data_IF_749258436037
#
_entry.id   IF_749258436037
#
_cell.length_a   1.000
_cell.length_b   1.000
_cell.length_c   1.000
_cell.angle_alpha   90.00
_cell.angle_beta   90.00
_cell.angle_gamma   90.00
#
_symmetry.space_group_name_H-M   'P 1'
#
loop_
_entity.id
_entity.type
_entity.pdbx_description
1 polymer ?
#
# COMPACT_ATOMS: atom_id res chain seq x y z
N UNK A 1 29.25 -8.15 -10.59
CA UNK A 1 28.33 -8.91 -10.80
C UNK A 1 27.52 -9.21 -9.35
N UNK A 2 28.15 -9.47 -7.88
CA UNK A 2 27.37 -9.10 -7.10
C UNK A 2 26.40 -8.43 -6.34
N UNK A 3 27.39 -6.62 -6.67
CA UNK A 3 26.70 -5.60 -6.01
C UNK A 3 25.29 -5.64 -7.15
N UNK A 4 25.46 -6.04 -8.51
CA UNK A 4 24.17 -5.90 -9.34
C UNK A 4 23.37 -6.82 -8.31
N UNK A 5 23.12 -8.39 -8.03
CA UNK A 5 22.59 -9.09 -7.41
C UNK A 5 22.03 -8.73 -5.91
N UNK A 6 22.89 -8.25 -5.46
CA UNK A 6 22.45 -7.49 -4.33
C UNK A 6 21.35 -6.59 -4.20
N UNK A 7 21.70 -5.51 -5.38
CA UNK A 7 20.36 -4.63 -5.42
C UNK A 7 19.42 -4.99 -6.23
N UNK A 8 19.02 -5.94 -7.12
CA UNK A 8 18.00 -6.73 -7.24
C UNK A 8 17.34 -7.70 -6.70
N UNK A 9 17.95 -8.08 -5.83
CA UNK A 9 17.86 -8.70 -4.21
C UNK A 9 16.75 -7.43 -3.12
N UNK A 10 17.04 -6.50 -3.02
CA UNK A 10 16.80 -5.62 -2.34
C UNK A 10 15.06 -5.04 -3.22
N UNK A 11 15.53 -4.80 -4.19
CA UNK A 11 14.06 -4.78 -5.16
C UNK A 11 13.15 -5.62 -5.13
N UNK A 12 13.19 -7.23 -4.99
CA UNK A 12 12.61 -8.09 -4.31
C UNK A 12 12.34 -7.78 -3.47
N UNK A 13 12.85 -7.66 -2.16
CA UNK A 13 12.87 -7.94 -0.99
C UNK A 13 11.73 -6.72 -0.29
N UNK A 14 12.08 -5.84 -1.33
CA UNK A 14 10.91 -4.43 -1.14
C UNK A 14 9.58 -4.82 -1.67
N UNK A 15 9.39 -6.02 -2.25
CA UNK A 15 8.08 -6.45 -2.99
C UNK A 15 7.89 -5.73 -3.83
N UNK A 16 9.01 -5.41 -4.73
CA UNK A 16 9.18 -4.98 -6.36
C UNK A 16 9.49 -6.04 -6.95
N UNK A 17 9.36 -7.30 -6.98
CA UNK A 17 10.30 -8.41 -7.84
C UNK A 17 9.29 -8.21 -9.18
N UNK A 18 8.58 -8.21 -9.11
CA UNK A 18 7.15 -8.29 -10.70
C UNK A 18 7.27 -6.75 -11.58
N UNK A 19 8.12 -6.08 -10.91
CA UNK A 19 8.74 -5.00 -12.27
C UNK A 19 9.88 -5.46 -12.86
N UNK A 20 9.60 -4.67 -13.93
CA UNK A 20 10.70 -4.99 -15.57
C UNK A 20 11.52 -4.01 -15.42
N UNK A 21 12.90 -4.41 -15.60
CA UNK A 21 14.07 -3.17 -15.23
C UNK A 21 14.02 -1.93 -16.16
N UNK A 22 13.02 -2.38 -17.46
CA UNK A 22 12.55 -1.16 -18.71
C UNK A 22 11.72 -0.38 -18.49
N UNK A 23 10.79 -0.60 -17.42
CA UNK A 23 9.78 0.06 -16.82
C UNK A 23 9.65 1.65 -16.75
N UNK A 24 9.14 2.50 -17.74
CA UNK A 24 9.25 3.87 -17.29
C UNK A 24 8.89 4.38 -16.17
N UNK A 25 9.94 5.02 -15.56
CA UNK A 25 9.43 5.80 -14.64
C UNK A 25 8.03 7.05 -14.01
N UNK A 26 7.80 7.35 -14.89
CA UNK A 26 6.65 7.93 -15.47
C UNK A 26 5.38 7.17 -15.60
N UNK A 27 5.23 5.51 -15.02
CA UNK A 27 4.69 4.28 -15.19
C UNK A 27 4.27 3.61 -13.44
N UNK A 28 5.42 4.47 -12.65
CA UNK A 28 5.51 4.29 -11.02
C UNK A 28 4.29 4.58 -10.39
N UNK A 29 3.84 3.91 -9.45
CA UNK A 29 2.81 4.30 -8.76
C UNK A 29 3.42 4.93 -7.42
N UNK A 30 3.34 6.13 -6.85
CA UNK A 30 3.81 6.54 -5.59
C UNK A 30 4.67 5.59 -4.66
N UNK A 31 3.96 4.44 -4.48
CA UNK A 31 4.71 3.62 -3.18
C UNK A 31 5.84 2.57 -4.18
N UNK A 32 5.57 2.40 -5.59
CA UNK A 32 6.97 2.08 -6.30
C UNK A 32 7.94 2.32 -6.29
N UNK A 33 7.89 3.60 -6.07
CA UNK A 33 9.03 4.62 -6.70
C UNK A 33 9.47 5.16 -5.10
N UNK A 34 8.84 5.24 -4.32
CA UNK A 34 9.41 5.13 -2.84
C UNK A 34 10.28 3.99 -2.47
N UNK A 35 9.40 2.99 -2.60
CA UNK A 35 9.98 1.49 -2.54
C UNK A 35 11.76 1.53 -3.26
N UNK A 36 11.33 1.55 -4.26
CA UNK A 36 12.64 1.80 -5.15
C UNK A 36 13.55 3.21 -4.62
N UNK A 37 13.62 4.12 -4.23
CA UNK A 37 14.66 4.51 -3.47
C UNK A 37 14.95 4.07 -1.92
N UNK A 38 14.44 3.30 -1.50
CA UNK A 38 14.32 2.18 -0.35
C UNK A 38 15.43 1.63 -0.59
N UNK A 39 15.04 0.98 -1.95
CA UNK A 39 15.87 -0.53 -2.12
C UNK A 39 17.28 0.02 -2.45
N UNK A 40 17.40 1.70 -3.28
CA UNK A 40 18.78 2.04 -3.42
C UNK A 40 19.69 2.43 -1.95
N UNK A 41 18.99 2.72 -1.01
CA UNK A 41 19.04 3.53 0.02
C UNK A 41 20.55 2.27 1.16
N UNK A 42 19.35 0.53 1.00
CA UNK A 42 19.55 -0.34 1.58
C UNK A 42 21.25 -0.66 0.79
N UNK A 43 21.41 -0.38 -0.41
CA UNK A 43 22.48 -0.88 -1.52
C UNK A 43 23.43 0.04 -1.66
N UNK A 44 23.46 1.13 -0.27
CA UNK A 44 24.16 2.16 -0.62
C UNK A 44 25.69 2.10 0.91
N UNK A 45 25.62 1.04 1.69
CA UNK A 45 25.87 0.87 2.86
C UNK A 45 26.17 1.61 3.91
N UNK A 46 25.82 2.34 3.86
CA UNK A 46 25.93 3.79 5.00
C UNK A 46 25.26 3.10 6.30
N UNK A 47 26.42 3.88 7.30
CA UNK A 47 25.90 3.18 8.62
C UNK A 47 26.15 4.43 9.45
N UNK A 48 25.16 4.49 10.16
CA UNK A 48 25.02 6.09 11.03
C UNK A 48 24.11 7.58 10.37
N UNK A 49 23.43 6.55 9.29
CA UNK A 49 22.68 7.69 8.92
C UNK A 49 21.20 7.28 9.45
N UNK A 50 20.52 8.53 9.14
CA UNK A 50 18.76 8.58 9.71
C UNK A 50 18.23 8.69 8.62
N UNK A 51 17.57 7.33 8.16
CA UNK A 51 16.34 6.99 7.37
C UNK A 51 14.93 7.94 7.72
N UNK A 52 14.41 8.65 7.25
CA UNK A 52 13.14 9.37 7.25
C UNK A 52 11.86 8.74 6.24
N UNK A 53 11.05 8.33 6.76
CA UNK A 53 10.31 7.22 5.92
C UNK A 53 8.75 8.01 6.23
N UNK A 54 7.97 8.50 5.09
CA UNK A 54 6.61 8.98 5.65
C UNK A 54 5.59 7.75 4.75
N UNK A 55 4.76 7.54 5.34
CA UNK A 55 3.46 6.05 4.82
C UNK A 55 4.55 4.95 3.59
N UNK A 56 5.28 4.46 3.84
CA UNK A 56 6.42 3.36 3.04
C UNK A 56 4.90 2.31 2.74
N UNK A 57 4.41 1.95 3.51
CA UNK A 57 3.42 0.60 3.61
C UNK A 57 2.28 1.15 2.42
N UNK A 58 2.26 2.36 1.95
CA UNK A 58 1.11 3.08 1.20
C UNK A 58 0.78 1.89 -0.07
N UNK A 59 0.29 1.26 -0.47
CA UNK A 59 -0.53 0.24 -1.46
C UNK A 59 -0.24 -0.79 -1.39
N UNK A 60 0.44 -1.31 -0.42
CA UNK A 60 1.19 -2.68 0.23
C UNK A 60 -0.06 -3.60 0.59
N UNK A 61 -0.20 -4.66 -0.11
CA UNK A 61 -0.33 -6.09 0.22
C UNK A 61 -0.13 -6.19 1.92
N UNK A 62 -0.67 -6.73 3.11
CA UNK A 62 -0.68 -7.15 4.15
C UNK A 62 0.93 -8.00 4.00
N UNK A 63 0.91 -8.58 3.35
CA UNK A 63 1.99 -9.87 3.05
C UNK A 63 2.85 -9.17 2.49
N UNK A 64 3.16 -7.73 1.95
CA UNK A 64 4.02 -7.47 1.44
C UNK A 64 4.71 -6.61 2.48
N UNK A 65 3.81 -5.58 3.26
CA UNK A 65 4.37 -5.11 4.46
C UNK A 65 5.27 -5.51 5.32
N UNK A 66 5.29 -7.53 6.04
CA UNK A 66 5.94 -8.04 6.70
C UNK A 66 7.15 -8.19 5.94
N UNK A 67 7.83 -8.19 4.34
CA UNK A 67 8.74 -7.52 4.37
C UNK A 67 9.49 -6.46 4.16
N UNK A 68 8.40 -5.20 4.03
CA UNK A 68 8.69 -4.00 4.69
C UNK A 68 9.46 -4.04 5.91
N UNK A 69 8.97 -4.40 6.99
CA UNK A 69 9.34 -4.65 8.32
C UNK A 69 10.46 -5.05 8.03
N UNK A 70 10.70 -6.42 7.78
CA UNK A 70 12.17 -7.05 7.12
C UNK A 70 13.06 -6.30 6.75
N UNK A 71 13.25 -5.29 5.75
CA UNK A 71 14.04 -4.40 5.21
C UNK A 71 14.24 -3.11 6.29
N UNK A 72 12.90 -2.53 6.63
CA UNK A 72 13.47 -1.75 7.56
C UNK A 72 14.53 -2.14 9.13
N UNK A 73 14.50 -3.14 9.28
CA UNK A 73 15.11 -3.81 10.71
C UNK A 73 16.61 -4.03 9.80
N UNK A 74 16.18 -4.79 8.86
CA UNK A 74 17.82 -4.57 8.57
C UNK A 74 18.90 -3.53 8.23
N UNK A 75 17.96 -1.93 8.14
CA UNK A 75 18.59 -0.87 7.86
C UNK A 75 19.23 -0.97 9.34
N UNK A 76 18.13 -0.31 10.19
CA UNK A 76 18.23 -0.57 11.87
C UNK A 76 19.61 -1.16 12.08
N UNK A 77 19.84 -2.79 12.15
CA UNK A 77 20.87 -3.73 12.47
C UNK A 77 21.94 -2.82 11.73
N UNK A 78 22.36 -2.63 10.68
CA UNK A 78 23.41 -2.09 10.21
C UNK A 78 23.97 -0.50 10.44
N UNK A 79 23.14 -0.31 11.75
CA UNK A 79 23.47 0.87 12.59
C UNK A 79 23.06 1.88 12.35
N UNK A 80 21.91 2.28 11.50
CA UNK A 80 21.13 3.11 11.23
C UNK A 80 20.14 3.62 12.30
N UNK A 81 19.48 4.90 12.14
CA UNK A 81 18.39 5.22 12.81
C UNK A 81 16.92 5.38 11.50
N UNK A 82 16.40 4.47 11.79
CA UNK A 82 15.19 4.68 11.15
C UNK A 82 14.02 5.30 11.58
N UNK A 83 13.18 6.48 11.42
CA UNK A 83 11.77 6.83 11.51
C UNK A 83 11.17 6.52 10.69
N UNK A 84 9.80 6.15 10.97
CA UNK A 84 8.39 5.82 9.95
C UNK A 84 7.34 6.46 10.52
N UNK A 85 6.91 7.64 9.64
CA UNK A 85 5.57 8.09 9.86
C UNK A 85 4.66 7.13 9.72
N UNK A 86 3.91 6.25 10.17
CA UNK A 86 2.98 4.93 9.83
C UNK A 86 1.42 4.93 10.89
N UNK A 87 0.75 4.47 10.17
CA UNK A 87 -0.40 3.87 10.75
C UNK A 87 -1.07 2.63 10.81
N UNK A 88 -0.01 1.50 9.83
CA UNK A 88 -0.25 0.29 10.05
C UNK A 88 0.53 -0.66 11.22
N UNK A 89 -0.93 -0.90 11.46
CA UNK A 89 -0.70 -1.85 12.70
C UNK A 89 0.35 -2.52 12.97
N UNK A 90 1.01 -3.43 11.87
CA UNK A 90 1.76 -4.77 11.62
C UNK A 90 3.26 -3.89 11.63
N UNK A 91 3.91 -2.80 11.45
CA UNK A 91 5.03 -1.76 11.42
C UNK A 91 4.55 -1.30 12.78
N UNK A 92 3.57 -0.63 13.53
CA UNK A 92 3.56 0.06 14.40
C UNK A 92 3.66 -0.92 15.65
N UNK A 93 3.54 -2.17 15.68
CA UNK A 93 3.95 -3.61 16.12
C UNK A 93 5.47 -4.08 16.50
N UNK A 94 5.89 -3.70 15.20
CA UNK A 94 7.64 -3.69 14.87
C UNK A 94 8.67 -2.79 15.28
N UNK A 95 8.36 -1.79 15.78
CA UNK A 95 8.53 -0.72 16.21
C UNK A 95 9.30 -0.59 17.55
N UNK A 96 10.31 -0.14 18.26
CA UNK A 96 10.94 -0.17 19.08
C UNK A 96 10.46 1.06 20.40
N UNK A 97 10.19 1.65 19.69
CA UNK A 97 9.85 3.04 20.49
C UNK A 97 8.59 4.00 19.77
N UNK A 98 7.44 4.12 20.20
CA UNK A 98 6.48 4.94 19.36
C UNK A 98 6.30 5.95 19.72
N UNK A 99 5.96 7.25 19.07
CA UNK A 99 5.50 8.14 19.52
C UNK A 99 3.76 8.69 18.40
N UNK A 100 3.24 8.75 19.57
CA UNK A 100 1.50 8.76 19.17
C UNK A 100 1.41 10.55 19.27
N UNK A 101 0.86 11.38 18.27
CA UNK A 101 0.56 12.82 18.08
C UNK A 101 -0.78 12.87 18.05
N UNK A 102 -1.48 13.31 19.01
CA UNK A 102 -3.27 13.40 18.65
C UNK A 102 -3.84 14.66 19.77
N UNK A 103 -5.04 15.21 19.93
CA UNK A 103 -5.61 13.45 20.13
C UNK A 103 -6.83 13.95 18.56
N UNK A 104 -6.33 14.55 17.76
CA UNK A 104 -7.61 15.03 16.49
C UNK A 104 -6.35 16.05 15.72
N UNK A 105 -7.10 16.12 14.49
CA UNK A 105 -6.65 17.22 13.28
C UNK A 105 -6.82 18.41 13.59
N UNK A 106 -5.43 19.37 12.72
CA UNK A 106 -5.58 20.85 12.78
C UNK A 106 -4.83 21.29 14.28
N UNK A 107 -5.67 22.16 14.19
CA UNK A 107 -5.83 23.01 15.61
C UNK A 107 -5.81 22.15 16.84
N UNK A 108 -6.55 21.15 16.86
CA UNK A 108 -6.95 20.41 17.82
C UNK A 108 -6.05 19.22 18.27
N UNK A 109 -5.41 19.02 17.26
CA UNK A 109 -4.35 18.21 17.35
C UNK A 109 -2.40 18.48 17.71
N UNK A 110 -1.45 18.08 17.44
CA UNK A 110 -0.16 18.76 17.66
C UNK A 110 0.10 17.95 19.16
N UNK A 111 -0.40 17.44 19.88
CA UNK A 111 0.01 17.01 21.31
C UNK A 111 0.57 15.84 21.34
N UNK A 112 1.84 15.51 22.04
CA UNK A 112 2.38 13.98 22.37
C UNK A 112 1.45 13.68 23.63
N UNK A 113 0.65 12.59 23.14
CA UNK A 113 0.01 11.66 23.76
C UNK A 113 0.59 10.49 24.44
N UNK A 114 1.56 9.50 23.57
CA UNK A 114 2.36 8.84 23.67
C UNK A 114 3.81 8.83 23.81
N UNK A 115 4.73 8.32 24.60
CA UNK A 115 5.98 7.91 23.50
C UNK A 115 5.90 6.30 24.65
N UNK A 116 6.76 5.76 23.74
CA UNK A 116 7.57 4.05 24.53
C UNK A 116 7.12 3.02 23.61
N UNK A 117 6.56 1.52 24.24
CA UNK A 117 6.59 0.73 23.50
C UNK A 117 5.12 0.78 22.65
N UNK A 118 4.74 -0.87 21.94
CA UNK A 118 3.75 -1.05 21.34
C UNK A 118 2.92 -0.94 22.61
N UNK A 119 3.46 -1.74 23.86
CA UNK A 119 2.02 -2.70 24.52
C UNK A 119 1.44 -1.64 25.15
N UNK A 120 2.56 -0.60 25.65
CA UNK A 120 2.25 0.83 26.82
C UNK A 120 1.37 1.76 26.00
N UNK A 121 1.47 1.56 24.59
CA UNK A 121 0.24 2.49 23.54
C UNK A 121 -0.81 1.78 24.07
N UNK A 122 -0.95 1.01 24.24
CA UNK A 122 -1.98 -0.20 23.85
C UNK A 122 -3.08 0.46 25.66
N UNK A 123 -2.63 0.70 26.51
CA UNK A 123 -2.96 1.78 28.32
C UNK A 123 -3.30 3.08 28.19
N UNK A 124 -2.60 3.70 27.17
CA UNK A 124 -2.80 4.71 26.65
C UNK A 124 -4.67 5.32 26.87
N UNK A 125 -5.25 5.43 27.72
CA UNK A 125 -6.91 6.23 26.99
C UNK A 125 -6.84 7.22 26.71
N UNK A 126 -5.97 8.51 26.51
CA UNK A 126 -6.47 9.50 25.05
C UNK A 126 -6.09 9.15 24.12
N UNK A 127 -5.49 8.48 24.14
CA UNK A 127 -4.37 7.54 22.51
C UNK A 127 -6.05 7.53 21.57
N UNK A 128 -6.32 7.45 20.40
CA UNK A 128 -7.34 7.06 19.33
C UNK A 128 -6.95 6.08 18.78
N UNK A 129 -5.16 6.20 18.52
CA UNK A 129 -4.71 4.52 18.27
C UNK A 129 -4.91 3.76 18.93
N UNK A 130 -5.24 4.06 20.61
CA UNK A 130 -4.93 3.10 21.27
C UNK A 130 -6.37 2.52 21.58
N UNK A 131 -7.43 3.25 21.33
CA UNK A 131 -8.79 2.81 21.54
C UNK A 131 -9.24 1.58 19.94
N UNK A 132 -8.97 2.22 18.80
CA UNK A 132 -8.70 1.02 17.84
C UNK A 132 -7.83 -0.41 18.07
N UNK A 133 -6.97 0.24 18.30
CA UNK A 133 -5.77 -1.61 18.63
C UNK A 133 -6.25 -1.96 19.68
N UNK A 134 -7.24 -1.20 20.60
CA UNK A 134 -8.22 -2.72 21.62
C UNK A 134 -9.45 -2.69 21.65
N UNK A 135 -9.82 -2.44 20.27
CA UNK A 135 -11.42 -2.81 19.79
C UNK A 135 -12.41 -1.89 21.11
N UNK A 136 -12.09 -0.98 21.34
CA UNK A 136 -12.84 -0.26 22.18
C UNK A 136 -13.82 0.83 21.17
N UNK A 137 -12.96 1.13 20.47
CA UNK A 137 -13.82 1.76 19.20
C UNK A 137 -13.44 0.90 17.80
N UNK A 138 -14.79 0.59 16.90
CA UNK A 138 -14.64 0.22 15.58
C UNK A 138 -15.42 1.12 14.98
N UNK A 139 -14.96 0.31 13.11
CA UNK A 139 -15.84 0.67 12.29
C UNK A 139 -17.12 -0.56 12.46
N UNK A 140 -18.25 -0.14 12.39
CA UNK A 140 -18.96 -1.45 12.66
C UNK A 140 -19.57 -2.03 11.18
N UNK A 141 -19.13 -3.08 11.22
CA UNK A 141 -19.50 -3.97 9.59
C UNK A 141 -21.44 -3.83 9.42
N UNK A 142 -21.74 -3.30 8.34
CA UNK A 142 -23.15 -3.59 8.61
C UNK A 142 -23.74 -4.52 8.19
N UNK A 143 -25.09 -4.93 9.36
CA UNK A 143 -25.77 -6.24 9.47
C UNK A 143 -25.98 -6.96 7.60
N UNK A 144 -26.38 -5.77 6.74
CA UNK A 144 -26.98 -6.03 5.39
C UNK A 144 -26.33 -5.46 4.37
N UNK A 145 -26.11 -6.46 3.52
CA UNK A 145 -25.11 -5.26 2.76
C UNK A 145 -26.61 -5.20 1.40
N UNK A 146 -25.86 -3.68 0.28
CA UNK A 146 -27.12 -2.96 -0.46
C UNK A 146 -27.42 -4.13 -1.54
N UNK A 147 -28.30 -4.61 -2.67
CA UNK A 147 -28.49 -5.46 -3.50
C UNK A 147 -29.10 -4.87 -4.18
N UNK A 148 -28.26 -5.06 -5.42
CA UNK A 148 -28.76 -3.99 -7.02
C UNK A 148 -28.84 -5.01 -8.06
N UNK A 149 -30.08 -5.44 -8.63
CA UNK A 149 -30.23 -6.03 -9.99
C UNK A 149 -29.45 -5.72 -11.10
N UNK A 150 -28.49 -4.76 -11.10
CA UNK A 150 -28.09 -3.72 -12.13
C UNK A 150 -26.11 -4.34 -11.46
N UNK A 151 -25.92 -4.40 -13.09
CA UNK A 151 -24.23 -4.78 -13.14
C UNK A 151 -23.69 -4.63 -14.54
N UNK A 152 -22.49 -3.97 -14.35
CA UNK A 152 -21.70 -4.03 -15.17
C UNK A 152 -20.44 -4.58 -15.24
N UNK A 153 -20.51 -6.01 -16.56
CA UNK A 153 -19.64 -6.89 -16.22
C UNK A 153 -18.92 -6.77 -17.81
N UNK A 154 -18.01 -7.06 -17.30
CA UNK A 154 -16.74 -7.44 -17.91
C UNK A 154 -16.07 -8.88 -18.39
N UNK A 155 -15.97 -9.71 -19.53
CA UNK A 155 -15.97 -10.68 -20.01
C UNK A 155 -14.50 -10.65 -20.41
N UNK A 156 -13.91 -11.72 -20.26
CA UNK A 156 -12.49 -12.19 -21.37
C UNK A 156 -11.52 -11.36 -21.18
N UNK A 157 -11.17 -10.48 -20.09
CA UNK A 157 -10.23 -9.63 -20.17
C UNK A 157 -8.78 -10.18 -20.32
N UNK A 158 -7.72 -10.09 -21.25
CA UNK A 158 -6.51 -10.17 -21.22
C UNK A 158 -5.43 -9.69 -21.25
N UNK A 159 -5.21 -8.32 -20.85
CA UNK A 159 -4.89 -7.02 -21.01
C UNK A 159 -3.69 -7.57 -19.86
N UNK A 160 -2.51 -7.13 -20.20
CA UNK A 160 -1.51 -7.33 -19.28
C UNK A 160 -0.80 -8.82 -19.17
N UNK A 161 -1.28 -8.84 -17.23
CA UNK A 161 -1.28 -10.25 -17.05
C UNK A 161 -2.55 -10.47 -16.33
N UNK A 162 -3.78 -10.27 -16.87
CA UNK A 162 -4.68 -10.74 -17.03
C UNK A 162 -5.11 -11.87 -17.39
N UNK A 163 -5.99 -12.66 -17.20
CA UNK A 163 -5.98 -14.18 -17.52
C UNK A 163 -7.35 -14.52 -17.56
N UNK A 164 -7.73 -14.15 -18.83
CA UNK A 164 -9.12 -13.94 -19.19
C UNK A 164 -10.44 -13.58 -18.04
N UNK A 165 -9.94 -12.77 -17.36
CA UNK A 165 -10.44 -12.15 -16.39
C UNK A 165 -12.30 -11.59 -16.65
N UNK A 166 -13.27 -12.30 -15.92
CA UNK A 166 -14.33 -12.05 -16.25
C UNK A 166 -15.26 -11.39 -14.59
N UNK A 167 -15.41 -10.30 -14.74
CA UNK A 167 -16.43 -9.97 -13.19
C UNK A 167 -17.20 -8.78 -13.52
N UNK A 168 -17.98 -8.76 -12.14
CA UNK A 168 -19.29 -8.08 -12.10
C UNK A 168 -19.11 -6.73 -11.14
N UNK A 169 -19.78 -5.78 -11.54
CA UNK A 169 -19.81 -4.68 -10.70
C UNK A 169 -20.84 -4.48 -10.35
N UNK A 170 -21.32 -4.25 -9.37
CA UNK A 170 -23.03 -4.11 -8.84
C UNK A 170 -22.87 -2.50 -9.00
N UNK A 171 -23.85 -1.87 -9.27
CA UNK A 171 -24.03 -0.26 -9.78
C UNK A 171 -24.56 -0.36 -8.02
N UNK A 172 -24.56 1.48 -8.19
CA UNK A 172 -25.37 1.58 -6.38
C UNK A 172 -24.73 1.42 -5.63
N UNK A 173 -23.38 0.76 -5.63
CA UNK A 173 -22.93 -0.01 -3.93
C UNK A 173 -21.54 0.83 -4.54
N UNK A 174 -20.92 0.28 -3.54
CA UNK A 174 -19.43 0.41 -3.11
C UNK A 174 -18.38 -0.87 -3.24
N UNK A 175 -17.78 -0.93 -4.50
CA UNK A 175 -17.12 -2.47 -4.69
C UNK A 175 -15.30 -2.13 -4.52
N UNK A 176 -15.05 -2.84 -3.42
CA UNK A 176 -13.62 -2.67 -3.09
C UNK A 176 -12.89 -4.41 -4.23
N UNK A 177 -11.76 -3.55 -4.93
CA UNK A 177 -11.23 -4.49 -5.64
C UNK A 177 -10.07 -4.60 -5.01
N UNK A 178 -9.45 -5.77 -4.74
CA UNK A 178 -8.03 -6.30 -3.68
C UNK A 178 -7.49 -7.39 -4.30
N UNK A 179 -5.97 -7.44 -3.70
CA UNK A 179 -5.20 -8.19 -4.45
C UNK A 179 -3.82 -7.97 -4.16
N UNK A 180 -3.04 -8.83 -4.36
CA UNK A 180 -1.34 -8.06 -4.12
C UNK A 180 -0.94 -7.09 -5.09
N UNK A 181 0.47 -6.85 -4.87
CA UNK A 181 0.91 -5.62 -6.10
C UNK A 181 1.09 -6.59 -6.85
N UNK A 182 0.83 -5.71 -8.13
CA UNK A 182 1.28 -6.08 -9.15
C UNK A 182 -0.04 -7.52 -9.79
N UNK A 183 -0.74 -7.54 -9.12
CA UNK A 183 -1.97 -8.61 -9.29
C UNK A 183 -2.63 -8.28 -10.54
N UNK A 184 -2.46 -7.44 -11.22
CA UNK A 184 -3.63 -6.57 -12.38
C UNK A 184 -4.91 -6.20 -12.01
N UNK A 185 -5.05 -5.39 -10.83
CA UNK A 185 -5.91 -4.40 -10.15
C UNK A 185 -6.54 -3.23 -10.69
N UNK A 186 -5.45 -2.69 -11.30
CA UNK A 186 -5.20 -1.34 -11.99
C UNK A 186 -4.71 -1.46 -13.26
N UNK A 187 -4.79 -2.48 -14.30
CA UNK A 187 -4.83 -3.26 -15.50
C UNK A 187 -6.63 -3.40 -15.68
N UNK A 188 -7.11 -4.18 -14.29
CA UNK A 188 -8.71 -4.32 -14.54
C UNK A 188 -9.50 -3.21 -14.76
N UNK A 189 -9.07 -2.23 -14.32
CA UNK A 189 -9.98 -0.79 -13.65
C UNK A 189 -9.50 0.21 -14.80
N UNK A 190 -8.52 0.63 -14.78
CA UNK A 190 -8.34 1.87 -15.34
C UNK A 190 -7.83 1.22 -16.66
N UNK A 191 -7.14 -0.05 -17.08
CA UNK A 191 -7.08 -0.27 -18.58
C UNK A 191 -7.99 -0.83 -19.51
N UNK A 192 -8.90 -1.53 -18.97
CA UNK A 192 -9.92 -2.34 -19.42
C UNK A 192 -11.55 -2.02 -18.99
N UNK A 193 -11.53 -2.02 -18.04
CA UNK A 193 -13.06 -0.91 -17.34
C UNK A 193 -13.09 0.37 -17.68
N UNK A 194 -12.68 1.29 -17.70
CA UNK A 194 -12.73 2.61 -17.63
C UNK A 194 -12.61 3.30 -18.62
N UNK A 195 -11.74 2.75 -19.57
CA UNK A 195 -11.94 3.20 -21.24
C UNK A 195 -12.77 2.52 -22.13
N UNK A 196 -12.96 1.53 -21.78
CA UNK A 196 -14.45 0.49 -22.26
C UNK A 196 -15.96 0.89 -21.84
N UNK A 197 -15.86 1.21 -21.24
CA UNK A 197 -17.30 2.10 -20.61
C UNK A 197 -17.33 3.69 -21.38
N UNK A 198 -16.52 4.63 -20.94
CA UNK A 198 -15.64 5.75 -21.69
C UNK A 198 -16.12 6.07 -23.46
N UNK A 199 -15.77 4.19 -23.73
CA UNK A 199 -16.38 4.59 -25.11
C UNK A 199 -17.48 4.31 -25.39
N UNK A 200 -18.36 2.85 -24.46
CA UNK A 200 -19.54 2.99 -24.94
C UNK A 200 -20.71 4.08 -24.42
N UNK A 201 -20.17 4.96 -23.77
CA UNK A 201 -20.83 6.29 -23.59
C UNK A 201 -20.66 7.16 -24.47
N UNK A 202 -19.74 7.00 -25.32
CA UNK A 202 -19.36 7.91 -26.52
C UNK A 202 -18.83 9.08 -25.71
N UNK A 203 -17.77 8.93 -24.88
CA UNK A 203 -17.22 10.10 -23.85
C UNK A 203 -15.49 8.99 -24.79
N UNK A 204 -14.62 10.57 -24.72
CA UNK A 204 -13.45 10.68 -24.87
C UNK A 204 -12.84 9.83 -24.22
N UNK A 205 -12.07 8.84 -24.70
CA UNK A 205 -10.69 8.36 -23.85
C UNK A 205 -9.39 8.41 -24.55
N UNK A 206 -8.63 9.25 -24.09
CA UNK A 206 -6.95 8.31 -24.82
C UNK A 206 -6.55 7.36 -24.50
N UNK A 207 -7.28 6.49 -23.86
CA UNK A 207 -6.66 4.80 -23.71
C UNK A 207 -7.20 4.25 -24.38
N UNK A 208 -7.00 3.07 -24.82
CA UNK A 208 -7.26 2.31 -25.67
C UNK A 208 -7.63 1.03 -24.75
N UNK A 209 -9.28 0.85 -24.93
CA UNK A 209 -9.37 -0.64 -23.63
C UNK A 209 -8.44 -1.73 -24.17
N UNK A 210 -8.16 -1.98 -22.82
CA UNK A 210 -7.33 -3.37 -23.08
C UNK A 210 -8.42 -4.47 -23.91
N UNK A 211 -7.64 -5.95 -24.60
CA UNK A 211 -8.61 -6.68 -24.71
C UNK A 211 -9.56 -7.70 -23.64
N UNK A 212 -10.63 -7.20 -24.03
CA UNK A 212 -11.84 -7.68 -23.36
C UNK A 212 -13.35 -8.34 -24.44
N UNK A 213 -13.86 -8.98 -23.74
CA UNK A 213 -15.35 -9.31 -24.70
C UNK A 213 -16.26 -8.49 -24.06
#
# INVERSE_FOLDING_TARGET
IEEIQNRLQFLSDVGLGYLSLNRLSNTLSGGESQRINLATSLGSNLTGSMYILDEPSIGLHSRDTERLITVLKALQNEGNTVIVVEHDEEIMRSAENLIDIGPLAGTHGGKLLYQGTFEGLRDCESSLTSKYLNHIEEISVPKSRRKTPHYIEIEGATANNLKNVTAKFPLESLTAVTGVSGSGKTTLIKQVLFPALSRELGQFSTIKPGKHK
#
